data_IF_221804619002
#
_entry.id   IF_221804619002
#
_cell.length_a   1.000
_cell.length_b   1.000
_cell.length_c   1.000
_cell.angle_alpha   90.00
_cell.angle_beta   90.00
_cell.angle_gamma   90.00
#
_symmetry.space_group_name_H-M   'P 1'
#
loop_
_entity.id
_entity.type
_entity.pdbx_description
1 polymer ?
#
# COMPACT_ATOMS: atom_id res chain seq x y z
N UNK A 1 -29.69 -57.84 7.35
CA UNK A 1 -28.80 -56.98 6.79
C UNK A 1 -28.52 -55.19 7.54
N UNK A 2 -28.57 -55.75 9.18
CA UNK A 2 -27.98 -54.84 9.99
C UNK A 2 -26.73 -55.64 11.10
N UNK A 3 -25.52 -55.48 10.60
CA UNK A 3 -24.59 -55.39 11.52
C UNK A 3 -23.45 -54.60 12.07
N UNK A 4 -23.29 -54.36 13.16
CA UNK A 4 -22.38 -53.50 13.86
C UNK A 4 -21.28 -52.88 12.91
N UNK A 5 -20.55 -54.19 11.88
CA UNK A 5 -19.73 -54.01 10.90
C UNK A 5 -20.42 -53.05 9.83
N UNK A 6 -21.68 -52.84 8.99
CA UNK A 6 -21.81 -52.31 8.14
C UNK A 6 -22.25 -50.19 8.54
N UNK A 7 -22.11 -50.48 10.33
CA UNK A 7 -22.56 -49.17 10.86
C UNK A 7 -21.28 -48.66 10.92
N UNK A 8 -20.36 -49.16 11.70
CA UNK A 8 -18.78 -48.69 10.77
C UNK A 8 -18.22 -48.12 9.96
N UNK A 9 -18.71 -48.85 8.87
CA UNK A 9 -18.28 -48.54 7.27
C UNK A 9 -19.08 -47.22 7.20
N UNK A 10 -20.51 -47.08 7.47
CA UNK A 10 -20.87 -46.00 7.41
C UNK A 10 -20.42 -44.80 7.68
N UNK A 11 -20.17 -44.75 9.03
CA UNK A 11 -19.61 -43.64 9.96
C UNK A 11 -18.49 -43.50 9.78
N UNK A 12 -17.61 -44.34 9.07
CA UNK A 12 -16.21 -43.72 8.41
C UNK A 12 -16.26 -43.18 7.41
N UNK A 13 -17.04 -43.39 6.83
CA UNK A 13 -17.13 -42.62 5.48
C UNK A 13 -17.81 -41.36 5.47
N UNK A 14 -18.50 -41.12 6.95
CA UNK A 14 -18.55 -39.40 7.12
C UNK A 14 -17.54 -39.32 7.60
N UNK A 15 -17.09 -39.62 8.44
CA UNK A 15 -15.62 -38.40 8.99
C UNK A 15 -14.49 -38.69 7.73
N UNK A 16 -14.57 -39.43 6.85
CA UNK A 16 -13.55 -39.35 5.31
C UNK A 16 -13.98 -37.95 4.81
N UNK A 17 -15.43 -37.99 4.47
CA UNK A 17 -15.86 -37.26 3.39
C UNK A 17 -15.84 -36.15 4.39
N UNK A 18 -16.18 -35.91 5.50
CA UNK A 18 -16.15 -34.33 6.58
C UNK A 18 -14.58 -33.74 6.10
N UNK A 19 -13.35 -34.63 6.57
CA UNK A 19 -12.14 -34.68 6.23
C UNK A 19 -11.55 -34.50 5.40
N UNK A 20 -12.15 -34.84 4.19
CA UNK A 20 -12.05 -34.53 2.65
C UNK A 20 -12.05 -32.92 2.26
N UNK A 21 -13.86 -32.70 3.09
CA UNK A 21 -14.31 -31.57 2.52
C UNK A 21 -12.78 -30.38 3.58
N UNK A 22 -12.84 -30.53 4.60
CA UNK A 22 -12.01 -29.41 5.47
C UNK A 22 -11.10 -29.64 4.37
N UNK A 23 -10.40 -30.05 4.39
CA UNK A 23 -9.17 -30.53 3.52
C UNK A 23 -9.14 -29.13 2.14
N UNK A 24 -10.14 -29.53 1.47
CA UNK A 24 -10.12 -29.25 0.15
C UNK A 24 -10.67 -27.82 0.81
N UNK A 25 -11.36 -27.51 1.70
CA UNK A 25 -12.03 -25.99 1.69
C UNK A 25 -10.43 -25.16 2.81
N UNK A 26 -9.64 -26.00 2.75
CA UNK A 26 -8.48 -25.15 3.68
C UNK A 26 -7.93 -24.72 2.64
N UNK A 27 -7.62 -25.92 1.06
CA UNK A 27 -7.08 -25.56 0.78
C UNK A 27 -7.56 -23.82 -0.62
N UNK A 28 -8.63 -24.20 -0.87
CA UNK A 28 -8.92 -22.49 -1.59
C UNK A 28 -8.69 -21.58 -0.34
N UNK A 29 -8.55 -21.23 1.23
CA UNK A 29 -8.21 -20.24 1.71
C UNK A 29 -6.77 -20.21 1.85
N UNK A 30 -5.97 -20.92 1.49
CA UNK A 30 -4.75 -20.87 1.97
C UNK A 30 -3.76 -20.43 0.47
N UNK A 31 -4.82 -20.57 -1.30
CA UNK A 31 -4.04 -20.28 -2.18
C UNK A 31 -4.65 -18.74 -2.25
N UNK A 32 -5.83 -18.17 -2.29
CA UNK A 32 -6.16 -16.83 -2.46
C UNK A 32 -5.04 -15.64 -1.65
N UNK A 33 -4.92 -16.50 -0.29
CA UNK A 33 -3.88 -15.16 0.74
C UNK A 33 -2.34 -15.78 0.46
N UNK A 34 -1.98 -16.56 -0.51
CA UNK A 34 -0.71 -16.94 -1.34
C UNK A 34 -0.97 -16.10 -2.51
N UNK A 35 -1.38 -15.84 -3.44
CA UNK A 35 -1.98 -15.17 -4.37
C UNK A 35 -1.90 -13.42 -4.15
N UNK A 36 -2.56 -13.10 -2.62
CA UNK A 36 -2.66 -11.68 -2.54
C UNK A 36 -0.92 -11.51 -1.89
N UNK A 37 -0.41 -12.41 -1.67
CA UNK A 37 0.65 -11.99 -1.31
C UNK A 37 1.88 -11.95 -2.17
N UNK A 38 2.02 -12.81 -3.17
CA UNK A 38 2.65 -12.80 -4.84
C UNK A 38 2.15 -11.04 -4.91
N UNK A 39 1.00 -11.07 -5.48
CA UNK A 39 0.48 -9.56 -5.85
C UNK A 39 0.81 -8.45 -4.97
N UNK A 40 1.02 -8.42 -3.66
CA UNK A 40 1.67 -7.28 -2.85
C UNK A 40 3.00 -7.18 -3.28
N UNK A 41 3.66 -8.37 -2.99
CA UNK A 41 5.48 -8.31 -3.68
C UNK A 41 5.56 -7.78 -5.00
N UNK A 42 4.85 -8.51 -5.64
CA UNK A 42 4.99 -7.78 -7.59
C UNK A 42 4.74 -6.21 -7.50
N UNK A 43 3.66 -6.08 -6.94
CA UNK A 43 3.71 -4.23 -6.88
C UNK A 43 4.19 -3.60 -6.15
N UNK A 44 4.92 -3.89 -5.09
CA UNK A 44 5.98 -3.42 -4.17
C UNK A 44 7.36 -3.20 -5.22
N UNK A 45 7.70 -4.37 -6.00
CA UNK A 45 8.49 -4.55 -6.47
C UNK A 45 8.54 -3.34 -7.77
N UNK A 46 7.30 -3.23 -8.88
CA UNK A 46 7.15 -2.30 -9.24
C UNK A 46 7.03 -0.56 -8.79
N UNK A 47 6.68 -0.42 -7.75
CA UNK A 47 6.76 0.71 -6.79
C UNK A 47 8.27 1.43 -6.80
N UNK A 48 9.00 0.27 -6.15
CA UNK A 48 10.48 -0.26 -6.09
C UNK A 48 11.36 1.09 -7.07
N UNK A 49 10.82 0.38 -8.14
CA UNK A 49 11.64 0.55 -9.89
C UNK A 49 11.33 1.64 -10.29
N UNK A 50 9.98 1.98 -10.19
CA UNK A 50 9.39 3.55 -9.88
C UNK A 50 10.24 4.59 -9.24
N UNK A 51 10.22 4.30 -8.32
CA UNK A 51 10.50 5.16 -7.22
C UNK A 51 12.46 4.78 -7.69
N UNK A 52 13.19 4.03 -7.91
CA UNK A 52 14.72 3.91 -8.35
C UNK A 52 14.65 4.77 -9.53
N UNK A 53 13.97 4.61 -10.38
CA UNK A 53 13.93 5.58 -12.01
C UNK A 53 13.52 7.00 -11.46
N UNK A 54 12.82 7.09 -10.61
CA UNK A 54 12.51 8.55 -10.41
C UNK A 54 13.33 9.14 -9.81
N UNK A 55 14.03 8.70 -8.92
CA UNK A 55 15.27 8.96 -8.01
C UNK A 55 16.69 8.87 -9.11
N UNK A 56 16.30 8.47 -9.37
CA UNK A 56 17.64 8.25 -10.62
C UNK A 56 17.44 9.33 -11.84
N UNK A 57 16.53 9.65 -12.15
CA UNK A 57 15.90 11.35 -13.21
C UNK A 57 16.05 12.47 -12.06
N UNK A 58 15.40 12.25 -10.79
CA UNK A 58 15.52 13.55 -9.74
C UNK A 58 16.45 14.10 -9.18
N UNK A 59 17.65 13.06 -9.40
CA UNK A 59 18.94 12.80 -8.80
C UNK A 59 19.90 13.80 -9.68
N UNK A 60 19.58 13.87 -11.49
CA UNK A 60 20.04 14.23 -12.14
C UNK A 60 19.61 15.48 -12.65
N UNK A 61 17.92 15.88 -12.53
CA UNK A 61 17.29 17.21 -12.40
C UNK A 61 17.71 17.92 -11.42
N UNK A 62 17.65 17.35 -10.17
CA UNK A 62 18.13 17.96 -8.94
C UNK A 62 19.46 18.61 -8.85
N UNK A 63 20.40 17.79 -9.01
CA UNK A 63 22.20 17.96 -9.64
C UNK A 63 22.30 18.96 -9.98
N UNK A 64 21.70 19.18 -11.22
CA UNK A 64 21.53 20.24 -12.73
C UNK A 64 21.18 21.72 -11.76
N UNK A 65 20.05 21.53 -11.30
CA UNK A 65 18.83 22.43 -10.98
C UNK A 65 19.68 23.40 -9.28
N UNK A 66 20.47 22.54 -8.42
CA UNK A 66 21.43 22.61 -7.63
C UNK A 66 22.54 23.07 -7.77
N UNK A 67 23.21 22.82 -9.21
CA UNK A 67 24.19 23.89 -9.66
C UNK A 67 23.39 25.19 -10.81
N UNK A 68 23.28 25.06 -10.98
CA UNK A 68 21.58 26.10 -11.44
C UNK A 68 21.52 27.17 -10.12
N UNK A 69 20.96 26.45 -9.36
CA UNK A 69 20.65 27.41 -8.13
C UNK A 69 21.88 27.77 -7.49
N UNK A 70 22.70 27.20 -7.01
CA UNK A 70 24.08 27.65 -6.94
C UNK A 70 25.06 29.13 -7.81
N UNK A 71 24.82 28.92 -9.05
CA UNK A 71 25.14 29.81 -10.03
C UNK A 71 23.95 31.12 -9.81
N UNK A 72 23.19 30.90 -9.36
CA UNK A 72 21.79 31.82 -9.68
C UNK A 72 22.06 32.73 -7.63
N UNK A 73 22.48 31.95 -7.19
CA UNK A 73 22.99 32.12 -5.72
C UNK A 73 23.86 33.15 -5.21
N UNK A 74 25.18 32.81 -6.42
CA UNK A 74 26.14 34.05 -5.93
C UNK A 74 25.91 35.54 -6.59
N UNK A 75 24.51 35.75 -7.02
CA UNK A 75 24.19 36.90 -8.00
C UNK A 75 23.23 37.66 -7.36
N UNK A 76 22.61 36.75 -6.39
CA UNK A 76 21.34 37.66 -5.38
C UNK A 76 22.31 37.80 -4.05
N UNK A 77 21.75 39.55 -3.90
CA UNK A 77 21.73 39.99 -2.84
C UNK A 77 20.86 39.38 -1.50
N UNK A 78 21.27 38.54 -0.75
CA UNK A 78 20.18 37.85 0.29
C UNK A 78 18.78 38.23 0.80
N UNK A 79 18.23 37.11 0.44
CA UNK A 79 16.91 36.83 0.55
C UNK A 79 16.52 37.29 1.65
N UNK A 80 15.80 37.83 2.21
CA UNK A 80 15.46 38.75 4.01
C UNK A 80 13.93 37.20 4.28
N UNK A 81 15.07 35.82 4.42
CA UNK A 81 14.14 35.42 5.41
C UNK A 81 12.89 35.25 5.27
N UNK A 82 12.18 34.10 4.92
CA UNK A 82 11.32 33.15 5.04
C UNK A 82 11.24 31.39 5.85
N UNK A 83 12.30 31.55 6.62
CA UNK A 83 12.54 30.63 7.30
C UNK A 83 11.76 30.77 8.87
N UNK A 84 10.75 29.66 9.22
CA UNK A 84 10.07 29.39 10.27
C UNK A 84 11.37 29.80 11.49
N UNK A 85 11.00 30.45 12.41
CA UNK A 85 11.61 30.48 13.65
C UNK A 85 12.09 29.75 14.49
N UNK A 86 10.71 28.65 14.33
CA UNK A 86 10.07 28.16 15.91
C UNK A 86 9.86 26.91 15.39
N UNK A 87 9.70 25.67 15.85
CA UNK A 87 9.29 24.06 15.37
C UNK A 87 7.69 24.05 14.79
N UNK A 88 7.14 24.70 15.92
CA UNK A 88 5.91 24.73 16.01
C UNK A 88 5.21 25.13 14.92
N UNK A 89 5.90 26.36 14.56
CA UNK A 89 5.53 26.99 13.17
C UNK A 89 5.58 26.32 12.16
N UNK A 90 6.61 25.31 12.24
CA UNK A 90 6.50 24.16 11.06
C UNK A 90 5.88 23.26 11.23
N UNK A 91 5.13 23.04 11.90
CA UNK A 91 4.49 21.28 12.11
C UNK A 91 3.32 22.47 12.08
N UNK A 92 2.84 23.45 11.92
CA UNK A 92 1.53 24.09 11.98
C UNK A 92 1.16 24.66 10.87
N UNK A 93 2.30 25.27 10.09
CA UNK A 93 2.11 25.31 8.79
C UNK A 93 1.94 24.16 7.64
N UNK A 94 0.58 24.32 7.15
CA UNK A 94 -0.33 23.48 5.87
C UNK A 94 0.45 23.95 5.08
N UNK A 95 0.87 22.97 4.20
CA UNK A 95 0.97 23.32 2.83
C UNK A 95 0.01 23.71 2.18
N UNK A 96 0.42 24.30 1.08
CA UNK A 96 -0.45 25.21 -0.63
C UNK A 96 -1.66 24.09 -0.47
N UNK A 97 -1.25 23.00 -0.50
CA UNK A 97 -2.45 21.92 -1.01
C UNK A 97 -2.84 21.04 -0.19
N UNK A 98 -2.72 21.34 1.23
CA UNK A 98 -3.52 20.57 2.30
C UNK A 98 -4.76 21.24 2.54
N UNK A 99 -5.84 20.35 2.00
CA UNK A 99 -7.29 20.60 2.29
C UNK A 99 -7.42 21.37 4.17
N UNK A 100 -8.08 22.62 3.90
CA UNK A 100 -8.30 22.89 5.43
C UNK A 100 -9.32 22.08 6.02
N UNK A 101 -10.18 21.43 4.80
CA UNK A 101 -11.56 20.57 6.26
C UNK A 101 -11.39 19.38 4.82
N UNK A 102 -12.07 18.21 6.19
CA UNK A 102 -11.68 16.72 5.34
C UNK A 102 -12.89 16.83 4.42
N UNK A 103 -12.28 15.82 3.35
CA UNK A 103 -13.31 15.69 2.12
C UNK A 103 -14.50 14.77 3.45
N UNK A 104 -15.58 15.84 2.53
CA UNK A 104 -17.53 15.10 3.07
C UNK A 104 -18.10 14.76 1.96
N UNK A 105 -18.28 13.28 1.55
CA UNK A 105 -19.02 13.26 0.10
C UNK A 105 -20.85 13.50 0.72
N UNK A 106 -21.22 14.30 -0.92
CA UNK A 106 -22.19 14.56 -0.62
C UNK A 106 -23.66 13.71 -0.58
N UNK A 107 -24.71 14.02 0.47
CA UNK A 107 -25.59 12.78 0.87
C UNK A 107 -25.88 12.56 -0.20
N UNK A 108 -25.99 11.15 -0.73
CA UNK A 108 -26.85 10.27 -2.03
C UNK A 108 -25.88 10.24 -3.29
N UNK A 109 -24.85 10.41 -3.14
CA UNK A 109 -23.69 9.49 -3.89
C UNK A 109 -22.96 8.57 -3.48
N UNK A 110 -23.64 7.58 -3.23
CA UNK A 110 -23.45 6.24 -2.66
C UNK A 110 -24.43 5.40 -3.65
N UNK A 111 -23.99 4.85 -5.13
CA UNK A 111 -24.48 4.15 -5.93
C UNK A 111 -25.96 4.56 -6.59
N UNK A 112 -26.10 4.99 -7.45
CA UNK A 112 -27.19 4.49 -8.72
C UNK A 112 -26.14 3.84 -9.81
#
# INVERSE_FOLDING_TARGET
MNTVKSFWIGWGSLIVGGGAAYYFAKQSIDAERREKHYQRILAQRRNEELEARGHASASTESARDHLAAQLSEVQEPAPTRHTPDDEEERVNSKSKFEASQPYKARRGDRFS
#
